data_IF_829094051550
#
_entry.id   IF_829094051550
#
_cell.length_a   1.000
_cell.length_b   1.000
_cell.length_c   1.000
_cell.angle_alpha   90.00
_cell.angle_beta   90.00
_cell.angle_gamma   90.00
#
_symmetry.space_group_name_H-M   'P 1'
#
loop_
_entity.id
_entity.type
_entity.pdbx_description
1 polymer ?
#
# COMPACT_ATOMS: atom_id res chain seq x y z
N UNK A 1 12.39 4.02 2.22
CA UNK A 1 12.35 5.55 2.89
C UNK A 1 12.69 6.34 2.21
N UNK A 2 11.42 6.86 1.16
CA UNK A 2 10.85 8.36 0.81
C UNK A 2 9.73 8.68 1.45
N UNK A 3 9.95 9.53 2.19
CA UNK A 3 9.20 10.06 3.39
C UNK A 3 7.95 10.41 2.08
N UNK A 4 6.94 9.73 1.75
CA UNK A 4 5.64 10.11 2.04
C UNK A 4 4.74 11.22 2.79
N UNK A 5 5.23 11.37 3.76
CA UNK A 5 5.19 12.51 5.01
C UNK A 5 4.85 13.71 4.63
N UNK A 6 5.62 14.67 4.12
CA UNK A 6 5.81 16.13 3.55
C UNK A 6 4.38 16.42 2.83
N UNK A 7 4.33 15.04 1.74
CA UNK A 7 3.25 15.61 0.91
C UNK A 7 1.76 15.48 1.44
N UNK A 8 2.23 14.83 2.60
CA UNK A 8 0.32 14.24 2.89
C UNK A 8 0.61 15.37 4.01
N UNK A 9 1.21 16.16 4.75
CA UNK A 9 0.94 17.37 5.51
C UNK A 9 0.76 18.62 4.97
N UNK A 10 1.59 18.51 3.42
CA UNK A 10 1.07 19.73 2.63
C UNK A 10 -0.05 19.60 2.20
N UNK A 11 -0.44 18.66 1.85
CA UNK A 11 -1.99 18.61 1.16
C UNK A 11 -3.19 18.48 2.40
N UNK A 12 -3.21 18.36 3.76
CA UNK A 12 -3.42 18.65 4.78
C UNK A 12 -3.50 20.13 5.17
N UNK A 13 -2.52 20.51 4.85
CA UNK A 13 -2.57 22.24 5.76
C UNK A 13 -2.90 22.97 4.15
N UNK A 14 -2.88 22.19 2.75
CA UNK A 14 -3.16 22.64 2.05
C UNK A 14 -4.89 22.97 1.76
N UNK A 15 -5.64 22.45 2.37
CA UNK A 15 -7.34 21.68 2.43
C UNK A 15 -7.70 22.33 4.02
N UNK A 16 -7.11 22.70 4.54
CA UNK A 16 -7.32 23.76 6.02
C UNK A 16 -7.13 25.20 5.16
N UNK A 17 -6.36 25.24 4.76
CA UNK A 17 -5.67 27.22 4.08
C UNK A 17 -6.75 27.12 3.27
N UNK A 18 -7.64 26.57 1.89
CA UNK A 18 -8.81 26.97 1.11
C UNK A 18 -9.86 26.88 2.11
N UNK A 19 -10.34 25.95 3.30
CA UNK A 19 -11.52 25.98 4.29
C UNK A 19 -11.19 27.64 4.97
N UNK A 20 -9.83 28.31 5.22
CA UNK A 20 -9.88 29.35 5.87
C UNK A 20 -9.83 30.77 5.21
N UNK A 21 -9.12 30.76 3.83
CA UNK A 21 -9.10 31.97 3.11
C UNK A 21 -9.99 32.43 1.97
N UNK A 22 -10.73 33.52 2.59
CA UNK A 22 -12.07 34.08 1.92
C UNK A 22 -11.81 35.01 0.62
N UNK A 23 -10.77 35.14 0.46
CA UNK A 23 -9.71 36.31 -0.80
C UNK A 23 -9.70 35.18 -1.62
N UNK A 24 -10.52 35.17 -3.23
CA UNK A 24 -10.31 34.79 -4.32
C UNK A 24 -9.12 34.42 -4.97
N UNK A 25 -8.23 35.91 -4.97
CA UNK A 25 -6.32 36.02 -5.02
C UNK A 25 -5.46 34.68 -4.15
N UNK A 26 -5.99 34.95 -3.41
CA UNK A 26 -4.92 34.69 -2.25
C UNK A 26 -5.17 32.37 -2.45
N UNK A 27 -6.51 32.55 -2.27
CA UNK A 27 -6.55 30.89 -2.89
C UNK A 27 -6.28 30.57 -4.45
N UNK A 28 -5.91 31.58 -5.05
CA UNK A 28 -5.39 31.25 -6.89
C UNK A 28 -3.73 31.49 -6.46
N UNK A 29 -3.31 31.96 -5.87
CA UNK A 29 -1.89 32.02 -5.20
C UNK A 29 -1.20 31.14 -4.40
N UNK A 30 -2.04 31.04 -3.81
CA UNK A 30 -2.07 29.31 -2.64
C UNK A 30 -1.81 28.22 -3.45
N UNK A 31 -2.76 28.00 -4.39
CA UNK A 31 -2.64 26.58 -5.21
C UNK A 31 -1.73 26.93 -6.17
N UNK A 32 -1.60 27.84 -7.00
CA UNK A 32 -0.08 27.82 -7.57
C UNK A 32 1.50 27.23 -6.71
N UNK A 33 1.28 27.56 -5.54
CA UNK A 33 2.38 27.54 -4.78
C UNK A 33 2.68 26.10 -4.45
N UNK A 34 1.30 25.53 -4.00
CA UNK A 34 0.95 24.10 -3.81
C UNK A 34 1.31 23.31 -5.40
N UNK A 35 0.67 23.74 -5.91
CA UNK A 35 1.08 23.51 -7.53
C UNK A 35 3.04 23.14 -7.58
N UNK A 36 3.03 24.29 -7.56
CA UNK A 36 4.74 23.83 -7.80
C UNK A 36 5.37 23.20 -6.97
N UNK A 37 5.08 23.32 -5.76
CA UNK A 37 5.55 22.41 -4.25
C UNK A 37 5.59 21.02 -5.02
N UNK A 38 4.57 20.80 -5.35
CA UNK A 38 4.23 19.06 -5.61
C UNK A 38 4.72 18.78 -7.06
N UNK A 39 5.20 19.55 -7.78
CA UNK A 39 5.38 19.20 -9.07
C UNK A 39 6.88 19.42 -8.58
N UNK A 40 7.85 20.23 -7.81
CA UNK A 40 9.28 20.16 -7.54
C UNK A 40 9.44 18.51 -6.64
N UNK A 41 8.79 18.07 -5.55
CA UNK A 41 8.84 17.03 -5.25
C UNK A 41 8.69 15.96 -6.21
N UNK A 42 7.91 15.77 -7.29
CA UNK A 42 7.72 14.89 -8.14
C UNK A 42 9.15 15.08 -9.17
N UNK A 43 9.38 16.12 -9.62
CA UNK A 43 10.76 16.35 -10.17
C UNK A 43 11.86 15.52 -9.13
N UNK A 44 11.97 16.03 -7.88
CA UNK A 44 13.11 15.47 -7.17
C UNK A 44 13.20 13.77 -6.62
N UNK A 45 12.00 13.86 -6.60
CA UNK A 45 11.80 11.99 -6.65
C UNK A 45 12.03 11.04 -8.00
N UNK A 46 11.89 11.91 -9.14
CA UNK A 46 12.21 11.27 -10.51
C UNK A 46 13.31 11.47 -10.81
N UNK A 47 14.33 12.85 -10.53
CA UNK A 47 16.09 12.74 -10.28
C UNK A 47 16.53 11.88 -9.52
N UNK A 48 16.25 11.43 -8.19
CA UNK A 48 16.66 10.36 -7.35
C UNK A 48 16.87 9.07 -8.05
N UNK A 49 15.43 8.92 -8.51
CA UNK A 49 14.86 7.26 -8.79
C UNK A 49 16.09 7.23 -10.00
N UNK A 50 16.21 8.44 -11.03
CA UNK A 50 17.26 8.17 -11.98
C UNK A 50 18.56 8.26 -11.63
N UNK A 51 19.20 9.18 -10.64
CA UNK A 51 20.54 8.84 -10.10
C UNK A 51 20.51 7.21 -9.41
N UNK A 52 19.97 6.55 -8.46
CA UNK A 52 19.65 5.73 -7.68
C UNK A 52 18.61 4.94 -8.15
N UNK A 53 19.11 4.32 -9.28
CA UNK A 53 17.96 3.21 -9.77
C UNK A 53 17.16 1.89 -8.86
N UNK A 54 16.66 1.29 -8.56
CA UNK A 54 16.36 0.50 -7.79
C UNK A 54 16.94 -0.94 -8.01
N UNK A 55 17.75 -1.56 -6.82
CA UNK A 55 18.24 -2.59 -6.82
C UNK A 55 17.85 -3.75 -7.55
N UNK A 56 15.99 -3.98 -7.33
CA UNK A 56 15.43 -5.12 -8.14
C UNK A 56 14.84 -4.10 -8.83
N UNK A 57 13.95 -6.04 -10.22
CA UNK A 57 13.22 -5.34 -10.83
C UNK A 57 12.25 -6.26 -10.62
N UNK A 58 10.65 -5.85 -10.69
CA UNK A 58 9.65 -6.56 -10.50
C UNK A 58 9.34 -7.29 -12.08
N UNK A 59 8.92 -8.59 -12.51
CA UNK A 59 8.88 -8.88 -13.58
C UNK A 59 7.05 -9.32 -13.52
N UNK A 60 6.93 -9.96 -14.32
CA UNK A 60 5.99 -10.74 -14.81
C UNK A 60 4.57 -9.87 -14.54
N UNK A 61 3.35 -10.57 -13.95
CA UNK A 61 2.19 -9.60 -13.75
C UNK A 61 1.50 -10.12 -12.86
N UNK A 62 -0.43 -9.59 -12.87
CA UNK A 62 -1.18 -9.90 -11.86
C UNK A 62 -2.08 -10.84 -12.36
N UNK A 63 -2.01 -12.06 -11.91
CA UNK A 63 -2.92 -13.73 -12.64
C UNK A 63 -4.33 -13.77 -12.12
N UNK A 64 -4.63 -12.61 -11.58
CA UNK A 64 -6.32 -11.96 -10.74
C UNK A 64 -6.08 -13.52 -9.88
N UNK A 65 -5.02 -14.20 -9.10
CA UNK A 65 -5.10 -15.48 -8.21
C UNK A 65 -5.64 -14.97 -6.72
N UNK A 66 -6.28 -13.66 -6.34
CA UNK A 66 -6.52 -13.16 -5.17
C UNK A 66 -5.51 -13.62 -3.96
N UNK A 67 -4.93 -14.15 -4.26
CA UNK A 67 -3.79 -13.69 -3.17
C UNK A 67 -3.68 -12.78 -1.93
N UNK A 68 -2.95 -11.47 -3.05
CA UNK A 68 -3.11 -9.80 -2.55
C UNK A 68 -4.15 -9.28 -2.41
N UNK A 69 -5.31 -9.90 -2.22
CA UNK A 69 -6.88 -9.34 -2.39
C UNK A 69 -6.92 -10.07 -0.73
N UNK A 70 -6.44 -11.48 -0.34
CA UNK A 70 -6.79 -12.01 1.04
C UNK A 70 -5.90 -11.36 1.72
N UNK A 71 -4.48 -10.79 1.47
CA UNK A 71 -3.53 -10.53 2.46
C UNK A 71 -2.74 -9.16 1.82
N UNK A 72 -2.80 -8.13 1.96
CA UNK A 72 -1.81 -7.44 1.52
C UNK A 72 -1.44 -6.49 2.71
N UNK A 73 0.07 -6.54 2.23
CA UNK A 73 1.04 -5.65 3.82
C UNK A 73 0.61 -4.32 3.22
N UNK A 74 -0.10 -3.50 4.21
CA UNK A 74 0.54 -2.25 4.23
C UNK A 74 1.43 -1.26 4.96
N UNK A 75 2.42 -0.90 5.20
CA UNK A 75 3.47 -0.70 5.96
C UNK A 75 3.30 1.28 5.51
N UNK A 76 2.78 1.92 6.70
CA UNK A 76 2.73 3.31 6.54
C UNK A 76 4.12 3.34 7.07
N UNK A 77 4.48 4.99 7.13
CA UNK A 77 5.41 5.35 7.25
C UNK A 77 5.22 5.62 8.99
N UNK A 78 7.10 5.23 9.44
CA UNK A 78 7.11 5.20 10.82
C UNK A 78 6.19 6.10 11.78
N UNK A 79 6.02 7.50 11.26
CA UNK A 79 5.27 8.63 12.22
C UNK A 79 3.77 7.90 12.18
N UNK A 80 3.21 7.57 11.33
CA UNK A 80 1.69 6.81 11.51
C UNK A 80 1.86 5.46 12.45
N UNK A 81 2.47 4.68 12.37
CA UNK A 81 2.69 4.01 13.15
C UNK A 81 3.09 3.74 14.47
N UNK A 82 2.65 4.79 15.26
CA UNK A 82 3.40 4.81 17.29
C UNK A 82 1.66 5.80 17.79
N UNK A 83 0.98 5.88 16.71
CA UNK A 83 -0.32 6.95 17.28
C UNK A 83 -1.74 6.43 16.65
N UNK A 84 -2.83 7.48 17.37
CA UNK A 84 -4.13 7.45 16.95
C UNK A 84 -4.00 8.15 15.76
N UNK A 85 -2.94 8.48 14.61
CA UNK A 85 -2.70 8.74 13.44
C UNK A 85 -3.21 7.05 13.07
N UNK A 86 -2.85 6.07 12.82
CA UNK A 86 -2.67 4.60 12.73
C UNK A 86 -4.22 4.16 12.46
N UNK A 87 -4.84 4.42 13.45
CA UNK A 87 -6.50 4.41 13.67
C UNK A 87 -6.97 5.13 12.18
N UNK A 88 -6.88 6.09 11.83
CA UNK A 88 -7.56 6.84 11.00
C UNK A 88 -6.60 6.49 9.75
N UNK A 89 -5.53 5.52 9.20
CA UNK A 89 -5.17 5.44 8.17
C UNK A 89 -6.05 3.89 8.01
N UNK A 90 -6.35 3.24 8.94
CA UNK A 90 -6.81 1.89 9.05
C UNK A 90 -8.73 2.41 8.56
N UNK A 91 -9.28 3.63 9.57
CA UNK A 91 -10.43 3.64 9.00
C UNK A 91 -10.21 4.30 7.54
N UNK A 92 -9.34 5.11 7.34
CA UNK A 92 -9.73 5.89 5.85
C UNK A 92 -9.47 4.50 4.84
N UNK A 93 -8.69 3.70 4.91
CA UNK A 93 -8.72 1.93 3.97
C UNK A 93 -9.93 1.49 3.63
N UNK A 94 -10.59 1.74 4.90
CA UNK A 94 -11.91 0.44 5.13
C UNK A 94 -12.76 1.31 4.35
N UNK A 95 -13.21 2.79 4.77
CA UNK A 95 -14.29 3.33 4.13
C UNK A 95 -13.80 4.03 2.92
N UNK A 96 -12.75 4.27 2.28
CA UNK A 96 -12.42 4.53 1.03
C UNK A 96 -12.28 3.20 -0.25
N UNK A 97 -11.59 2.30 0.65
CA UNK A 97 -11.23 1.43 -0.16
C UNK A 97 -11.47 0.08 -0.08
N UNK A 98 -12.32 -0.24 0.89
CA UNK A 98 -13.29 -1.59 1.55
C UNK A 98 -12.39 -2.59 1.95
N UNK A 99 -10.85 -1.87 2.76
CA UNK A 99 -10.20 -3.07 3.14
C UNK A 99 -10.40 -3.22 4.66
N UNK A 100 -10.43 -4.66 4.89
CA UNK A 100 -10.28 -4.73 6.59
C UNK A 100 -8.63 -5.01 7.02
N UNK A 101 -8.48 -4.70 8.70
CA UNK A 101 -7.56 -4.89 9.33
C UNK A 101 -7.80 -6.19 9.33
N UNK A 102 -6.53 -7.17 9.00
CA UNK A 102 -6.85 -8.77 9.77
C UNK A 102 -5.69 -8.71 10.98
N UNK A 103 -4.63 -8.42 10.85
CA UNK A 103 -3.57 -8.61 11.78
C UNK A 103 -2.65 -7.58 12.05
N UNK A 104 -1.73 -6.88 12.98
CA UNK A 104 -0.83 -5.92 12.60
C UNK A 104 0.39 -6.66 13.31
N UNK A 105 1.67 -6.12 12.67
CA UNK A 105 2.78 -6.80 12.86
C UNK A 105 3.60 -5.58 13.85
N UNK A 106 4.52 -5.98 14.46
CA UNK A 106 5.25 -5.41 15.72
C UNK A 106 5.73 -4.26 15.34
N UNK A 107 6.34 -3.75 14.42
CA UNK A 107 6.87 -2.74 13.61
C UNK A 107 5.47 -1.63 13.73
N UNK A 108 4.31 -1.99 13.73
CA UNK A 108 3.15 -1.26 12.89
C UNK A 108 2.53 -0.88 11.68
N UNK A 109 3.20 -2.23 11.16
CA UNK A 109 2.48 -2.83 9.77
C UNK A 109 1.11 -3.02 10.37
N UNK A 110 0.45 -3.16 8.99
CA UNK A 110 -0.85 -3.65 9.33
C UNK A 110 -1.52 -4.25 7.63
N UNK A 111 -1.65 -5.53 8.15
CA UNK A 111 -2.40 -6.92 7.07
C UNK A 111 -3.72 -6.39 6.75
N UNK A 112 -4.14 -5.94 5.61
CA UNK A 112 -5.80 -5.82 5.05
C UNK A 112 -6.14 -7.02 4.30
N UNK A 113 -7.07 -7.39 4.12
CA UNK A 113 -8.23 -8.10 3.41
C UNK A 113 -8.51 -7.29 2.48
N UNK A 114 -8.95 -7.25 1.52
CA UNK A 114 -9.90 -6.66 0.35
C UNK A 114 -11.26 -7.30 0.87
N UNK A 115 -12.40 -6.39 0.68
CA UNK A 115 -14.34 -6.48 0.80
C UNK A 115 -14.35 -7.01 -0.78
N UNK A 116 -13.75 -6.48 -1.60
CA UNK A 116 -13.67 -6.94 -2.99
C UNK A 116 -13.65 -8.48 -3.49
N UNK A 117 -13.26 -9.10 -2.82
CA UNK A 117 -12.59 -10.47 -3.11
C UNK A 117 -13.58 -11.20 -3.36
N UNK A 118 -14.50 -11.39 -4.33
CA UNK A 118 -15.68 -12.50 -4.67
C UNK A 118 -15.08 -14.06 -4.77
N UNK A 119 -16.00 -14.86 -4.77
CA UNK A 119 -15.99 -16.09 -4.22
C UNK A 119 -15.49 -16.77 -5.10
N UNK A 120 -15.17 -16.59 -6.31
CA UNK A 120 -14.61 -17.31 -7.33
C UNK A 120 -12.93 -17.09 -7.31
N UNK A 121 -12.44 -16.20 -5.83
CA UNK A 121 -11.45 -16.28 -5.58
C UNK A 121 -10.34 -14.84 -6.76
N UNK A 122 -11.67 -14.13 -7.39
CA UNK A 122 -11.40 -12.81 -8.46
C UNK A 122 -11.10 -11.60 -7.42
N UNK A 123 -10.59 -10.65 -7.71
CA UNK A 123 -11.11 -9.29 -7.60
C UNK A 123 -11.88 -8.79 -8.60
N UNK A 124 -12.75 -8.41 -7.63
CA UNK A 124 -14.21 -7.88 -8.44
C UNK A 124 -14.30 -6.60 -9.13
N UNK A 125 -13.21 -5.51 -8.16
CA UNK A 125 -12.76 -4.40 -8.85
C UNK A 125 -11.43 -4.23 -9.81
N UNK A 126 -11.17 -5.34 -10.20
CA UNK A 126 -9.92 -5.28 -10.87
C UNK A 126 -9.39 -3.64 -11.90
N UNK A 127 -10.75 -3.29 -12.40
CA UNK A 127 -10.88 -1.85 -13.19
C UNK A 127 -9.86 -0.83 -12.53
N UNK A 128 -10.62 -0.81 -11.44
CA UNK A 128 -10.73 0.32 -10.45
C UNK A 128 -9.46 0.16 -9.16
N UNK A 129 -8.72 -0.87 -9.32
CA UNK A 129 -7.93 -1.39 -8.14
C UNK A 129 -7.46 -0.06 -7.66
N UNK A 130 -7.50 -0.17 -6.17
CA UNK A 130 -6.64 1.30 -5.49
C UNK A 130 -5.30 1.21 -5.76
N UNK A 131 -4.94 2.37 -5.55
CA UNK A 131 -3.27 2.34 -5.46
C UNK A 131 -2.60 1.13 -4.96
N UNK A 132 -2.61 1.22 -3.83
CA UNK A 132 -2.12 -0.38 -3.31
C UNK A 132 -1.73 -1.59 -3.60
N UNK A 133 -3.24 -2.00 -4.28
CA UNK A 133 -3.27 -3.08 -5.16
C UNK A 133 -2.43 -3.03 -6.43
N UNK A 134 -2.47 -1.96 -7.24
CA UNK A 134 -1.93 -1.50 -8.58
C UNK A 134 -0.01 -1.94 -8.21
N UNK A 135 0.15 -1.11 -7.18
CA UNK A 135 1.59 -1.05 -6.87
C UNK A 135 2.10 -2.26 -5.81
N UNK A 136 1.31 -3.34 -6.17
CA UNK A 136 1.99 -4.79 -5.54
C UNK A 136 2.24 -5.43 -6.33
N UNK A 137 3.73 -5.92 -5.80
CA UNK A 137 3.95 -6.29 -4.75
C UNK A 137 5.18 -4.59 -4.62
N UNK A 138 5.31 -3.87 -2.99
CA UNK A 138 6.14 -2.60 -3.20
C UNK A 138 7.45 -2.95 -3.27
N UNK A 139 8.21 -2.64 -4.09
CA UNK A 139 9.73 -2.55 -4.43
C UNK A 139 10.61 -1.71 -3.17
N UNK A 140 11.25 -2.14 -2.19
CA UNK A 140 11.97 -1.81 -1.53
C UNK A 140 12.93 -1.19 -2.11
N UNK A 141 13.78 -0.21 -1.98
CA UNK A 141 15.05 0.23 -2.57
C UNK A 141 16.18 -0.89 -2.30
N UNK A 142 16.09 -1.23 -0.82
CA UNK A 142 17.06 -2.31 0.06
C UNK A 142 16.80 -3.55 0.01
N UNK A 143 15.93 -4.20 -0.01
CA UNK A 143 15.06 -5.49 0.49
C UNK A 143 15.02 -5.92 -0.67
N UNK A 144 14.83 -7.30 -1.18
CA UNK A 144 14.20 -7.72 -2.59
C UNK A 144 12.62 -7.75 -1.86
N UNK A 145 11.54 -7.38 -2.48
CA UNK A 145 10.18 -7.61 -2.76
C UNK A 145 10.41 -9.43 -2.37
N UNK A 146 8.89 -9.81 -1.58
CA UNK A 146 8.41 -10.90 -1.57
C UNK A 146 7.27 -11.06 -2.10
N UNK A 147 7.04 -11.23 -3.29
CA UNK A 147 5.75 -11.58 -3.90
C UNK A 147 5.28 -13.18 -3.17
N UNK A 148 3.47 -12.69 -2.91
CA UNK A 148 3.22 -13.94 -2.22
C UNK A 148 3.14 -15.15 -3.27
N UNK A 149 3.17 -16.44 -2.20
CA UNK A 149 3.07 -17.82 -3.02
C UNK A 149 1.77 -17.58 -4.55
N UNK A 150 2.22 -17.84 -5.43
CA UNK A 150 0.94 -18.47 -6.23
C UNK A 150 0.68 -17.48 -7.30
N UNK A 151 1.49 -15.66 -6.74
CA UNK A 151 1.33 -14.76 -7.50
C UNK A 151 2.71 -14.78 -8.95
N UNK A 152 1.83 -13.97 -9.98
CA UNK A 152 2.71 -13.78 -10.99
C UNK A 152 3.46 -13.16 -11.45
N UNK A 153 4.12 -12.13 -10.30
CA UNK A 153 5.05 -11.97 -9.74
C UNK A 153 6.29 -12.35 -9.27
N UNK A 154 7.32 -12.36 -10.38
CA UNK A 154 8.98 -12.33 -10.00
C UNK A 154 9.80 -11.46 -9.65
N UNK A 155 10.98 -11.72 -9.01
CA UNK A 155 11.72 -10.82 -8.64
C UNK A 155 13.40 -10.97 -8.89
N UNK A 156 13.55 -10.32 -9.43
CA UNK A 156 14.98 -10.16 -10.29
C UNK A 156 15.77 -9.04 -10.09
N UNK A 157 17.65 -9.43 -9.53
CA UNK A 157 18.15 -8.70 -8.98
C UNK A 157 18.68 -7.31 -10.63
N UNK A 158 19.03 -6.52 -10.28
CA UNK A 158 19.57 -5.35 -11.38
C UNK A 158 20.77 -5.68 -11.17
N UNK A 159 21.46 -6.26 -11.99
CA UNK A 159 22.67 -6.73 -12.11
C UNK A 159 23.66 -5.14 -12.90
N UNK A 160 24.18 -4.11 -12.21
CA UNK A 160 24.78 -2.93 -13.20
C UNK A 160 26.15 -3.79 -13.43
N UNK A 161 25.78 -4.25 -14.65
CA UNK A 161 27.95 -4.83 -14.95
C UNK A 161 28.58 -3.82 -14.75
N UNK A 162 29.42 -3.44 -14.10
CA UNK A 162 30.44 -2.58 -14.33
C UNK A 162 31.13 -3.29 -15.14
N UNK A 163 31.12 -2.33 -16.57
CA UNK A 163 32.31 -2.73 -17.55
C UNK A 163 33.55 -2.90 -17.32
N UNK A 164 34.17 -3.84 -16.97
CA UNK A 164 35.71 -4.16 -17.21
C UNK A 164 36.16 -3.64 -18.23
N UNK A 165 36.99 -2.62 -18.06
CA UNK A 165 37.38 -2.50 -19.51
C UNK A 165 38.76 -3.69 -20.01
N UNK A 166 38.12 -4.74 -20.48
CA UNK A 166 38.93 -5.30 -21.59
C UNK A 166 38.48 -5.17 -22.97
N UNK A 167 39.64 -4.56 -23.56
CA UNK A 167 38.89 -3.65 -25.28
C UNK A 167 38.50 -4.84 -25.86
N UNK A 168 37.16 -4.59 -26.00
CA UNK A 168 35.90 -5.23 -27.33
C UNK A 168 35.16 -4.14 -27.17
N UNK A 169 34.67 -3.11 -28.38
CA UNK A 169 33.48 -2.59 -28.25
C UNK A 169 32.50 -2.95 -27.96
N UNK A 170 31.36 -2.24 -27.08
CA UNK A 170 30.10 -3.22 -27.23
C UNK A 170 28.96 -2.06 -28.49
N UNK A 171 28.57 -3.10 -29.05
CA UNK A 171 27.30 -3.22 -29.58
C UNK A 171 26.43 -2.62 -29.33
N UNK A 172 25.95 -1.24 -29.19
CA UNK A 172 24.97 -0.41 -28.20
C UNK A 172 23.77 -1.57 -28.40
N UNK A 173 23.21 -2.26 -27.03
CA UNK A 173 22.25 -2.43 -26.71
C UNK A 173 22.21 -2.66 -24.91
N UNK A 174 21.65 -1.77 -24.02
CA UNK A 174 21.63 -2.02 -22.62
C UNK A 174 20.61 -2.95 -22.29
N UNK A 175 20.74 -4.11 -23.21
CA UNK A 175 20.16 -5.84 -22.53
C UNK A 175 20.58 -5.90 -20.93
N UNK A 176 19.55 -5.53 -20.16
CA UNK A 176 19.45 -6.22 -18.83
C UNK A 176 19.35 -7.54 -18.94
N UNK A 177 20.50 -7.79 -17.98
CA UNK A 177 21.11 -9.25 -17.88
C UNK A 177 20.36 -9.52 -16.48
N UNK A 178 19.60 -9.96 -16.70
CA UNK A 178 18.63 -10.56 -15.92
C UNK A 178 19.39 -11.94 -15.38
N UNK A 179 19.93 -12.00 -14.31
CA UNK A 179 20.03 -13.17 -13.74
C UNK A 179 19.03 -13.49 -13.23
N UNK A 180 18.47 -15.01 -13.63
CA UNK A 180 17.22 -15.09 -12.70
C UNK A 180 17.99 -16.08 -11.05
N UNK A 181 17.57 -15.35 -10.74
CA UNK A 181 18.11 -16.14 -9.07
C UNK A 181 17.95 -17.80 -9.16
N UNK A 182 18.94 -18.30 -8.77
CA UNK A 182 18.80 -20.12 -9.07
C UNK A 182 17.28 -20.47 -7.78
N UNK A 183 16.86 -21.59 -7.80
CA UNK A 183 15.85 -21.64 -7.32
C UNK A 183 15.76 -22.32 -6.33
N UNK A 184 15.75 -20.87 -5.15
CA UNK A 184 15.66 -21.11 -3.74
C UNK A 184 14.56 -22.03 -2.83
N UNK A 185 14.90 -23.10 -2.01
CA UNK A 185 14.30 -24.41 -1.75
C UNK A 185 13.01 -23.66 -1.47
N UNK A 186 11.94 -24.34 -1.43
CA UNK A 186 10.67 -23.85 -1.63
C UNK A 186 10.17 -24.70 -0.71
N UNK A 187 10.95 -24.53 0.31
CA UNK A 187 10.58 -25.06 2.15
C UNK A 187 10.11 -23.68 2.82
N UNK A 188 9.22 -23.90 3.16
CA UNK A 188 8.31 -23.40 4.75
C UNK A 188 8.93 -22.05 5.22
N UNK A 189 8.70 -21.05 4.50
CA UNK A 189 8.54 -19.52 5.83
C UNK A 189 6.69 -19.10 5.20
N UNK A 190 6.22 -20.36 6.72
CA UNK A 190 4.96 -19.53 7.18
C UNK A 190 4.76 -18.19 7.19
N UNK A 191 3.88 -16.95 6.85
CA UNK A 191 3.85 -15.98 7.26
C UNK A 191 4.19 -15.86 9.03
N UNK A 192 5.12 -14.76 9.41
CA UNK A 192 5.40 -14.92 10.67
C UNK A 192 4.41 -14.78 11.95
N UNK A 193 4.87 -15.71 13.04
CA UNK A 193 3.78 -15.49 13.86
C UNK A 193 3.98 -14.62 14.79
N UNK A 194 4.55 -13.46 14.04
CA UNK A 194 4.33 -12.24 14.94
C UNK A 194 3.15 -11.26 14.32
N UNK A 195 2.13 -11.45 14.03
CA UNK A 195 1.46 -10.88 13.52
C UNK A 195 0.04 -11.05 14.79
N UNK A 196 -0.01 -10.04 15.41
CA UNK A 196 -1.40 -10.38 16.46
C UNK A 196 -2.92 -10.15 15.64
N UNK A 197 -3.77 -11.12 15.97
CA UNK A 197 -4.92 -10.78 14.79
C UNK A 197 -5.69 -9.89 15.87
N UNK A 198 -6.03 -8.63 15.49
CA UNK A 198 -6.85 -7.48 14.96
C UNK A 198 -8.13 -7.93 15.50
N UNK A 199 -8.60 -8.97 16.23
CA UNK A 199 -10.04 -8.92 16.52
C UNK A 199 -10.68 -8.67 18.52
N UNK A 200 -8.98 -8.19 18.49
CA UNK A 200 -9.69 -7.00 19.85
C UNK A 200 -10.19 -5.87 19.85
N UNK A 201 -9.82 -5.13 18.79
CA UNK A 201 -10.19 -3.72 18.15
C UNK A 201 -12.01 -3.83 18.56
N UNK A 202 -12.93 -3.38 19.58
CA UNK A 202 -13.75 -3.09 20.19
C UNK A 202 -13.92 -1.58 20.00
N UNK A 203 -14.38 -1.01 19.27
CA UNK A 203 -14.62 0.38 18.77
C UNK A 203 -15.60 0.95 20.20
N UNK A 204 -14.79 1.49 20.98
CA UNK A 204 -15.66 2.11 22.40
C UNK A 204 -16.93 2.95 22.55
N UNK A 205 -17.23 2.95 20.63
CA UNK A 205 -18.26 4.01 21.01
C UNK A 205 -19.69 3.43 19.54
N UNK A 206 -19.65 1.87 19.85
CA UNK A 206 -20.76 1.39 19.94
C UNK A 206 -21.91 1.54 20.88
N UNK A 207 -22.06 2.86 21.55
CA UNK A 207 -22.79 3.24 22.43
C UNK A 207 -24.37 3.07 21.79
N UNK A 208 -25.33 2.56 21.26
CA UNK A 208 -26.27 2.95 20.86
C UNK A 208 -27.02 2.02 20.01
N UNK A 209 -28.04 0.85 20.59
CA UNK A 209 -28.71 0.33 19.79
C UNK A 209 -29.73 -0.20 21.44
N UNK A 210 -30.89 0.40 21.82
CA UNK A 210 -31.82 0.80 22.60
C UNK A 210 -32.43 -1.08 22.73
N UNK A 211 -32.62 -1.88 24.04
CA UNK A 211 -33.44 -2.78 24.94
C UNK A 211 -34.78 -2.77 23.89
N UNK A 212 -34.78 -3.68 22.99
CA UNK A 212 -36.17 -4.63 22.68
C UNK A 212 -36.32 -5.57 23.75
N UNK A 213 -37.31 -5.05 24.59
CA UNK A 213 -37.63 -5.55 25.85
C UNK A 213 -38.82 -6.46 25.00
N UNK A 214 -39.25 -7.74 25.52
CA UNK A 214 -39.72 -8.99 24.49
C UNK A 214 -41.35 -8.51 25.08
N UNK A 215 -41.94 -8.23 24.18
CA UNK A 215 -43.22 -8.06 25.21
C UNK A 215 -44.12 -9.45 25.18
N UNK A 216 -45.23 -9.97 25.76
CA UNK A 216 -45.78 -11.57 26.44
C UNK A 216 -47.50 -10.86 25.56
N UNK A 217 -47.87 -11.89 25.39
CA UNK A 217 -49.25 -12.29 24.88
C UNK A 217 -49.71 -12.05 23.91
N UNK A 218 -50.50 -12.57 22.91
CA UNK A 218 -52.28 -13.95 23.33
C UNK A 218 -52.58 -14.67 22.10
N UNK A 219 -52.64 -16.11 22.64
CA UNK A 219 -53.90 -16.55 22.36
C UNK A 219 -54.40 -15.99 21.06
N UNK A 220 -54.64 -16.99 20.47
CA UNK A 220 -56.53 -17.36 19.98
C UNK A 220 -56.19 -18.06 18.39
N UNK A 221 -56.96 -19.50 18.65
CA UNK A 221 -57.63 -20.19 17.73
C UNK A 221 -58.35 -20.22 17.30
N UNK A 222 -59.31 -20.26 15.92
CA UNK A 222 -59.90 -21.34 15.57
C UNK A 222 -59.43 -22.42 15.54
#
# INVERSE_FOLDING_TARGET
>A
MTDTSIGWALLSAYIVTELFTRGAVVRRLTREIVRLFVVFELQCLRFVRWVYPPRYVLLGGCHKCGQCCRQILGDPPDWVKKSWVLRLFVSYHRVAHNFHAVARGPEGEVLFACGYLGDNGHCGIYRLRPFLCRNYPLIPFFEPPRPLAGCGFSVAARVVVHMQARGSLPILNPFVAVHHPTPMDRDSEAMPDHFHLVSEWHSPDDGGDAGVDPSPGTSERP
#
